data_IF_184681717095
#
_entry.id   IF_184681717095
#
_cell.length_a   1.000
_cell.length_b   1.000
_cell.length_c   1.000
_cell.angle_alpha   90.00
_cell.angle_beta   90.00
_cell.angle_gamma   90.00
#
_symmetry.space_group_name_H-M   'P 1'
#
loop_
_entity.id
_entity.type
_entity.pdbx_description
1 polymer ?
#
# COMPACT_ATOMS: atom_id res chain seq x y z
N UNK A 1 2.46 -9.02 -36.03
CA UNK A 1 2.81 -9.56 -35.15
C UNK A 1 4.13 -8.15 -34.32
N UNK A 2 4.27 -7.91 -33.36
CA UNK A 2 5.18 -7.02 -32.83
C UNK A 2 6.20 -7.43 -31.53
N UNK A 3 7.29 -6.98 -31.25
CA UNK A 3 8.41 -7.51 -30.31
C UNK A 3 7.27 -6.77 -28.79
N UNK A 4 8.04 -7.64 -28.18
CA UNK A 4 7.73 -7.00 -26.68
C UNK A 4 7.94 -5.71 -26.00
N UNK A 5 9.04 -5.54 -26.06
CA UNK A 5 9.18 -4.37 -25.56
C UNK A 5 7.91 -2.97 -26.59
N UNK A 6 7.81 -3.60 -28.00
CA UNK A 6 7.39 -2.30 -28.50
C UNK A 6 5.68 -2.10 -28.05
N UNK A 7 5.40 -3.38 -27.56
CA UNK A 7 4.32 -4.01 -26.81
C UNK A 7 3.80 -3.16 -25.49
N UNK A 8 5.50 -3.11 -24.90
CA UNK A 8 5.17 -2.18 -23.34
C UNK A 8 5.54 -0.94 -23.75
N UNK A 9 5.99 -0.21 -24.72
CA UNK A 9 5.66 0.86 -25.16
C UNK A 9 4.38 1.51 -25.51
N UNK A 10 3.27 0.53 -26.23
CA UNK A 10 2.22 1.04 -26.69
C UNK A 10 1.21 0.80 -25.38
N UNK A 11 2.08 0.18 -24.46
CA UNK A 11 0.57 -0.08 -23.22
C UNK A 11 1.09 1.29 -22.36
N UNK A 12 2.40 1.70 -22.05
CA UNK A 12 2.62 2.99 -21.85
C UNK A 12 2.17 4.02 -21.74
N UNK A 13 2.15 4.26 -23.23
CA UNK A 13 1.33 5.23 -24.20
C UNK A 13 -0.16 5.30 -24.07
N UNK A 14 -0.91 4.59 -23.40
CA UNK A 14 -2.25 4.29 -23.54
C UNK A 14 -2.79 4.00 -22.43
N UNK A 15 -2.38 4.86 -21.26
CA UNK A 15 -2.91 4.51 -20.02
C UNK A 15 -3.87 5.74 -20.00
N UNK A 16 -5.37 5.04 -19.25
CA UNK A 16 -5.80 5.90 -19.06
C UNK A 16 -6.03 6.47 -17.51
N UNK A 17 -7.21 7.31 -17.24
CA UNK A 17 -7.06 8.35 -15.81
C UNK A 17 -7.62 7.79 -15.34
N UNK A 18 -7.15 7.26 -13.95
CA UNK A 18 -8.35 6.86 -12.63
C UNK A 18 -8.59 8.01 -11.99
N UNK A 19 -9.64 8.28 -11.52
CA UNK A 19 -10.13 9.09 -10.21
C UNK A 19 -9.25 8.97 -8.86
N UNK A 20 -9.14 9.98 -8.56
CA UNK A 20 -8.97 9.40 -7.06
C UNK A 20 -10.23 9.36 -6.12
N UNK A 21 -10.37 9.04 -5.15
CA UNK A 21 -11.40 9.00 -4.03
C UNK A 21 -10.61 9.75 -2.25
N UNK A 22 -11.50 10.06 -1.62
CA UNK A 22 -11.14 10.40 -0.29
C UNK A 22 -12.33 9.29 1.12
N UNK A 23 -11.05 8.31 1.57
CA UNK A 23 -11.77 7.41 2.06
C UNK A 23 -11.16 7.24 4.03
N UNK A 24 -11.97 6.84 4.84
CA UNK A 24 -11.07 6.70 6.30
C UNK A 24 -9.95 6.11 6.22
N UNK A 25 -9.07 6.69 6.92
CA UNK A 25 -7.62 6.00 6.47
C UNK A 25 -7.74 4.74 7.20
N UNK A 26 -8.61 4.83 8.34
CA UNK A 26 -8.50 2.74 8.97
C UNK A 26 -9.08 1.74 7.79
N UNK A 27 -9.61 2.55 7.11
CA UNK A 27 -10.31 1.22 6.06
C UNK A 27 -9.50 1.82 4.49
N UNK A 28 -8.01 2.02 4.96
CA UNK A 28 -7.17 2.00 3.87
C UNK A 28 -6.33 1.12 3.07
N UNK A 29 -5.95 -0.40 3.91
CA UNK A 29 -4.82 -1.00 3.84
C UNK A 29 -5.67 -1.38 2.29
N UNK A 30 -4.05 -1.57 1.56
CA UNK A 30 -3.52 -1.92 0.34
C UNK A 30 -4.19 -1.31 -0.51
N UNK A 31 -4.63 -0.03 -0.10
CA UNK A 31 -4.67 0.97 -1.09
C UNK A 31 -3.90 1.88 -1.46
N UNK A 32 -3.66 2.45 -2.51
CA UNK A 32 -2.33 3.36 -2.73
C UNK A 32 -2.68 5.34 -2.89
N UNK A 33 -2.09 5.49 -2.24
CA UNK A 33 -1.86 7.12 -2.00
C UNK A 33 -1.72 7.67 -3.11
N UNK A 34 -2.91 8.46 -3.21
CA UNK A 34 -3.00 9.48 -4.30
C UNK A 34 -2.02 10.44 -4.30
N UNK A 35 -1.56 11.41 -3.07
CA UNK A 35 -1.37 12.11 -3.02
C UNK A 35 0.11 12.04 -1.98
N UNK A 36 1.17 12.80 -1.24
CA UNK A 36 1.31 12.72 -0.56
C UNK A 36 0.64 12.98 1.23
N UNK A 37 0.95 12.05 2.33
CA UNK A 37 0.20 12.12 3.02
C UNK A 37 1.06 12.96 4.59
N UNK A 38 0.53 14.29 5.33
CA UNK A 38 1.73 14.61 5.78
C UNK A 38 1.17 14.10 6.82
N UNK A 39 1.81 14.74 8.47
CA UNK A 39 1.83 14.43 9.84
C UNK A 39 1.03 16.03 9.88
N UNK A 40 0.01 16.10 10.82
CA UNK A 40 -0.79 17.55 11.19
C UNK A 40 -0.27 18.12 12.44
N UNK A 41 0.42 17.25 13.28
CA UNK A 41 0.77 17.49 14.33
C UNK A 41 2.46 17.05 14.26
N UNK A 42 3.22 17.61 15.37
CA UNK A 42 4.10 17.29 16.27
C UNK A 42 3.95 16.10 17.21
N UNK A 43 4.64 14.72 16.87
CA UNK A 43 4.60 13.84 17.85
C UNK A 43 5.78 13.41 18.16
N UNK A 44 5.38 13.09 19.72
CA UNK A 44 5.01 13.67 20.87
C UNK A 44 4.81 15.28 20.82
N UNK A 45 3.32 15.44 20.92
CA UNK A 45 3.40 16.75 20.75
C UNK A 45 3.57 17.85 21.86
N UNK A 46 4.26 17.31 23.08
CA UNK A 46 5.48 17.97 24.38
C UNK A 46 6.19 16.99 24.81
N UNK A 47 7.17 17.23 25.23
CA UNK A 47 8.50 17.01 26.03
C UNK A 47 7.93 15.89 27.18
N UNK A 48 7.92 14.51 26.71
CA UNK A 48 7.37 13.48 27.71
C UNK A 48 8.23 12.93 28.36
N UNK A 49 8.14 12.19 29.34
CA UNK A 49 9.07 11.36 30.42
C UNK A 49 8.94 10.04 29.61
N UNK A 50 10.27 9.34 29.18
CA UNK A 50 10.66 8.44 28.60
C UNK A 50 10.95 6.79 29.53
N UNK A 51 10.58 6.91 30.93
CA UNK A 51 10.74 6.35 31.88
C UNK A 51 9.69 7.43 33.20
N UNK A 52 8.98 6.15 34.04
CA UNK A 52 8.79 6.22 35.25
C UNK A 52 9.65 6.85 36.22
N UNK A 53 9.20 8.32 36.57
CA UNK A 53 10.36 8.50 37.73
C UNK A 53 9.99 9.98 38.27
N UNK A 54 10.92 10.60 38.65
CA UNK A 54 10.85 12.16 38.73
C UNK A 54 11.31 13.19 37.90
N UNK A 55 10.26 14.23 37.64
CA UNK A 55 11.04 15.54 36.86
C UNK A 55 11.86 16.16 37.58
N UNK A 56 12.41 16.70 37.54
CA UNK A 56 13.34 18.29 38.06
C UNK A 56 13.96 18.78 37.03
N UNK A 57 14.30 19.97 37.73
CA UNK A 57 15.76 20.95 37.00
C UNK A 57 16.97 20.66 37.07
N UNK A 58 17.39 20.24 36.29
CA UNK A 58 19.35 19.79 36.27
C UNK A 58 19.85 20.72 36.70
N UNK A 59 19.71 21.92 36.46
CA UNK A 59 20.52 23.13 37.17
C UNK A 59 20.58 22.98 38.64
N UNK A 60 19.65 22.75 39.75
CA UNK A 60 19.51 22.11 40.68
C UNK A 60 20.24 21.39 41.39
N UNK A 61 20.85 19.85 40.36
CA UNK A 61 22.34 19.55 40.79
C UNK A 61 23.31 19.51 40.34
N UNK A 62 23.50 20.91 40.23
CA UNK A 62 25.18 21.45 39.34
C UNK A 62 25.68 21.31 40.63
N UNK A 63 25.77 21.67 41.60
CA UNK A 63 26.23 21.35 43.22
C UNK A 63 26.28 20.44 43.91
N UNK A 64 25.90 19.15 43.41
CA UNK A 64 25.97 18.19 43.94
C UNK A 64 27.32 17.30 44.11
N UNK A 65 27.87 16.92 45.27
CA UNK A 65 28.60 15.81 45.38
C UNK A 65 28.39 14.41 45.98
N UNK A 66 29.59 13.66 45.98
CA UNK A 66 28.41 12.41 46.24
C UNK A 66 28.54 12.09 47.86
N UNK A 67 29.09 12.77 48.61
CA UNK A 67 29.08 13.23 49.71
C UNK A 67 28.26 13.77 50.47
N UNK A 68 26.86 14.79 49.84
CA UNK A 68 26.02 15.19 50.28
C UNK A 68 24.15 15.06 49.62
N UNK A 69 23.90 14.04 50.05
CA UNK A 69 22.37 13.92 49.41
C UNK A 69 21.40 15.04 49.38
N UNK A 70 21.20 15.86 48.38
CA UNK A 70 20.14 16.79 47.98
C UNK A 70 18.97 16.61 47.97
N UNK A 71 18.04 17.07 49.08
CA UNK A 71 16.72 16.57 49.06
C UNK A 71 15.42 17.64 48.19
N UNK A 72 14.99 17.26 46.96
CA UNK A 72 14.37 17.76 46.20
C UNK A 72 12.98 17.18 46.94
N UNK A 73 11.68 18.01 47.27
CA UNK A 73 10.34 17.92 47.54
C UNK A 73 8.93 17.35 46.60
N UNK A 74 8.80 16.38 46.77
CA UNK A 74 7.68 15.92 45.74
C UNK A 74 6.60 16.86 46.16
N UNK A 75 6.19 17.69 44.99
CA UNK A 75 5.09 18.86 45.15
C UNK A 75 3.76 17.87 44.25
N UNK A 76 4.05 16.98 43.89
CA UNK A 76 2.91 16.36 43.22
C UNK A 76 3.15 15.25 42.18
N UNK A 77 1.98 14.38 41.12
CA UNK A 77 2.47 13.47 40.53
C UNK A 77 1.54 13.36 39.07
N UNK A 78 2.39 13.26 38.16
CA UNK A 78 1.75 13.04 36.89
C UNK A 78 1.40 12.17 36.27
N UNK A 79 0.63 11.22 35.83
CA UNK A 79 0.27 9.95 35.48
C UNK A 79 -0.02 10.79 34.15
N UNK A 80 -0.01 9.30 33.03
CA UNK A 80 -0.31 9.09 31.72
C UNK A 80 -1.68 9.74 31.07
N UNK A 81 -1.44 10.93 30.24
CA UNK A 81 -2.70 11.18 29.85
C UNK A 81 -3.57 12.21 31.00
N UNK A 82 -2.72 12.78 31.89
CA UNK A 82 -3.04 13.85 32.98
C UNK A 82 -3.19 15.06 32.21
N UNK A 83 -4.30 16.11 32.95
CA UNK A 83 -4.29 17.43 32.21
C UNK A 83 -2.57 17.87 32.74
N UNK A 84 -1.92 19.11 32.07
CA UNK A 84 -0.67 19.79 32.15
C UNK A 84 -0.85 20.46 33.87
N UNK A 85 0.35 19.94 34.26
CA UNK A 85 0.58 20.40 36.02
C UNK A 85 0.49 22.31 36.24
N UNK A 86 -0.15 22.73 36.84
CA UNK A 86 -0.20 23.92 36.83
C UNK A 86 0.30 24.68 38.08
N UNK A 87 0.88 24.19 39.15
CA UNK A 87 1.70 24.40 40.16
C UNK A 87 2.76 25.23 39.92
N UNK A 88 3.00 26.54 40.43
CA UNK A 88 4.67 26.78 40.69
C UNK A 88 5.60 26.60 41.20
N UNK A 89 6.83 25.95 40.07
CA UNK A 89 7.79 25.16 40.57
C UNK A 89 8.77 26.29 41.42
N UNK A 90 9.60 25.88 42.39
CA UNK A 90 10.50 26.45 42.78
C UNK A 90 11.65 25.22 42.96
N UNK A 91 12.90 25.92 43.01
CA UNK A 91 14.33 25.18 43.54
C UNK A 91 13.94 24.29 44.30
N UNK A 92 14.57 22.94 44.03
CA UNK A 92 14.78 21.68 44.46
C UNK A 92 13.24 21.09 44.26
N UNK A 93 12.13 21.50 43.78
CA UNK A 93 11.03 20.87 43.80
C UNK A 93 11.37 19.48 42.76
N UNK A 94 10.34 18.42 42.90
CA UNK A 94 10.28 17.38 42.20
C UNK A 94 9.08 16.69 41.85
N UNK A 95 8.05 16.53 40.44
CA UNK A 95 7.83 15.67 40.28
C UNK A 95 7.20 14.33 39.71
N UNK A 96 6.73 13.57 40.70
CA UNK A 96 6.46 12.46 40.17
C UNK A 96 5.77 12.46 38.71
N UNK A 97 6.23 11.29 38.00
CA UNK A 97 6.14 11.53 36.65
C UNK A 97 5.61 10.20 35.63
N UNK A 98 5.14 9.24 34.88
CA UNK A 98 4.82 8.18 34.89
C UNK A 98 5.04 8.63 33.03
N UNK A 99 5.88 7.41 32.98
CA UNK A 99 5.97 7.22 31.24
C UNK A 99 4.98 7.76 30.43
N UNK A 100 5.38 8.82 28.79
CA UNK A 100 4.29 9.46 28.27
C UNK A 100 4.09 10.49 28.97
N UNK A 101 3.87 10.86 30.36
CA UNK A 101 3.02 12.05 30.90
C UNK A 101 4.48 13.75 30.05
N UNK A 102 3.75 14.52 30.07
CA UNK A 102 4.27 15.90 29.74
C UNK A 102 4.88 16.56 30.95
N UNK A 103 6.30 16.50 30.67
CA UNK A 103 7.10 17.52 31.44
C UNK A 103 6.60 18.80 31.56
N UNK A 104 6.20 19.35 33.19
CA UNK A 104 6.26 20.49 33.43
C UNK A 104 6.86 21.75 32.79
N UNK A 105 6.66 23.05 32.30
CA UNK A 105 7.54 24.21 32.33
C UNK A 105 8.29 24.18 33.70
N UNK A 106 9.62 24.31 33.49
CA UNK A 106 10.61 24.73 34.82
C UNK A 106 11.04 23.22 35.11
N UNK A 107 10.61 22.05 34.44
CA UNK A 107 11.47 20.92 34.66
C UNK A 107 12.28 20.50 33.42
N UNK A 108 13.25 19.43 33.56
CA UNK A 108 14.27 19.35 32.37
C UNK A 108 15.24 18.14 31.96
N UNK A 109 14.51 17.23 33.16
CA UNK A 109 15.00 16.09 32.76
C UNK A 109 14.49 14.97 34.41
N UNK A 110 14.30 13.90 33.68
CA UNK A 110 13.54 12.86 34.35
C UNK A 110 14.52 11.99 35.02
N UNK A 111 14.41 11.62 36.20
CA UNK A 111 15.34 10.75 37.09
C UNK A 111 14.58 9.65 37.20
N UNK A 112 14.96 8.13 36.95
CA UNK A 112 14.07 7.04 36.88
C UNK A 112 13.87 6.56 38.14
N UNK A 113 12.93 5.97 38.67
CA UNK A 113 12.38 5.76 39.71
C UNK A 113 13.16 4.80 40.72
N UNK A 114 13.57 3.46 39.82
CA UNK A 114 14.91 2.80 40.52
C UNK A 114 16.61 3.23 40.77
N UNK A 115 16.07 4.51 40.66
CA UNK A 115 17.36 5.52 40.85
C UNK A 115 17.33 6.52 42.32
N UNK A 116 16.44 6.10 42.72
CA UNK A 116 15.70 7.08 43.39
C UNK A 116 16.02 6.65 45.46
N UNK A 117 16.28 7.20 45.90
CA UNK A 117 16.10 7.16 47.75
C UNK A 117 15.03 7.90 47.84
N UNK A 118 13.43 7.51 48.52
CA UNK A 118 13.29 7.94 49.45
C UNK A 118 13.60 8.75 50.74
N UNK A 119 12.77 10.03 51.39
CA UNK A 119 13.13 10.40 52.47
C UNK A 119 11.20 10.74 53.23
N UNK A 120 11.37 10.54 54.37
CA UNK A 120 12.20 9.89 55.05
C UNK A 120 11.89 9.12 54.99
N UNK A 121 11.12 8.19 54.00
CA UNK A 121 11.00 6.41 53.94
C UNK A 121 10.15 6.23 52.88
N UNK A 122 10.12 4.92 52.06
CA UNK A 122 9.56 4.50 51.20
C UNK A 122 7.66 4.56 51.30
N UNK A 123 7.20 4.58 52.73
CA UNK A 123 5.93 4.56 53.23
C UNK A 123 5.28 6.14 52.88
N UNK A 124 6.63 7.36 53.43
CA UNK A 124 6.14 8.34 53.60
C UNK A 124 7.20 9.01 52.11
N UNK A 125 6.47 9.19 51.21
CA UNK A 125 7.37 9.90 50.11
C UNK A 125 7.53 11.92 50.20
N UNK A 126 7.71 12.35 51.17
CA UNK A 126 7.87 13.53 50.94
C UNK A 126 9.06 14.07 49.92
N UNK A 127 10.12 13.51 49.74
CA UNK A 127 11.68 14.34 49.50
C UNK A 127 11.96 13.04 48.59
N UNK A 128 12.86 12.96 47.91
CA UNK A 128 13.76 12.26 46.92
C UNK A 128 14.89 12.80 46.76
N UNK A 129 16.21 11.55 47.39
CA UNK A 129 17.44 12.04 47.14
C UNK A 129 18.20 12.23 46.66
N UNK A 130 18.89 12.81 46.08
CA UNK A 130 20.10 12.57 44.73
C UNK A 130 21.39 13.92 45.43
N UNK A 131 22.18 12.16 44.80
CA UNK A 131 23.64 12.20 45.32
C UNK A 131 24.90 12.70 44.28
N UNK A 132 23.82 12.78 42.96
CA UNK A 132 24.74 13.33 41.66
C UNK A 132 24.66 14.13 40.98
N UNK A 133 25.30 14.85 40.20
CA UNK A 133 24.66 15.64 39.13
C UNK A 133 24.22 14.94 38.19
N UNK A 134 22.95 15.58 37.42
CA UNK A 134 21.97 14.81 36.44
C UNK A 134 22.44 16.20 35.09
N UNK A 135 22.66 15.06 34.14
CA UNK A 135 22.77 16.41 32.92
C UNK A 135 21.20 16.51 32.36
N UNK A 136 20.98 17.39 31.48
CA UNK A 136 19.87 18.18 31.32
C UNK A 136 19.17 17.36 29.83
N UNK A 137 18.08 17.21 30.15
CA UNK A 137 17.05 16.09 28.52
C UNK A 137 17.81 14.55 29.36
N UNK A 138 18.72 14.54 29.96
CA UNK A 138 18.48 12.73 30.26
C UNK A 138 17.06 12.03 30.50
N UNK A 139 16.27 11.06 29.94
CA UNK A 139 15.63 10.75 29.84
C UNK A 139 14.04 11.57 29.19
N UNK A 140 14.14 12.15 28.68
CA UNK A 140 13.19 13.36 27.77
C UNK A 140 13.05 13.09 26.44
N UNK A 141 11.75 12.61 26.16
CA UNK A 141 11.33 12.05 24.50
C UNK A 141 10.61 13.74 24.31
N UNK A 142 11.84 14.00 23.24
CA UNK A 142 11.20 15.68 22.70
C UNK A 142 10.03 15.21 21.99
N UNK A 143 9.57 16.85 21.97
CA UNK A 143 8.49 16.85 21.24
C UNK A 143 8.57 16.90 20.09
N UNK A 144 8.18 16.50 18.95
CA UNK A 144 8.06 15.88 17.31
C UNK A 144 9.76 15.11 16.92
N UNK A 145 10.16 14.53 18.26
CA UNK A 145 10.89 13.30 17.87
C UNK A 145 10.89 12.28 16.71
N UNK A 146 9.48 11.89 16.88
CA UNK A 146 9.24 10.63 16.04
C UNK A 146 8.65 11.31 14.28
N UNK A 147 7.81 12.48 14.68
CA UNK A 147 7.46 13.16 13.29
C UNK A 147 7.46 14.88 13.74
N UNK A 148 7.26 15.53 12.67
CA UNK A 148 7.41 16.83 12.86
C UNK A 148 6.07 17.36 12.14
N UNK A 149 5.59 18.43 12.59
CA UNK A 149 4.39 18.65 11.70
C UNK A 149 4.94 18.94 10.13
N UNK A 150 3.88 18.81 9.15
CA UNK A 150 4.28 18.95 7.52
C UNK A 150 5.49 17.49 7.22
N UNK A 151 6.10 17.24 8.32
CA UNK A 151 6.40 16.08 7.58
C UNK A 151 6.10 14.51 6.90
N UNK A 152 6.17 14.06 5.88
CA UNK A 152 6.10 13.41 4.88
C UNK A 152 5.55 11.95 5.71
N UNK A 153 4.50 11.50 6.04
CA UNK A 153 4.33 10.33 6.48
C UNK A 153 3.99 8.98 5.21
N UNK A 154 3.65 9.39 4.25
CA UNK A 154 3.58 8.75 3.22
C UNK A 154 3.68 9.16 1.92
N UNK A 155 4.58 8.73 1.12
CA UNK A 155 4.76 9.27 -0.46
C UNK A 155 3.43 9.01 -1.32
N UNK A 156 3.37 9.79 -1.89
CA UNK A 156 2.05 9.47 -3.39
C UNK A 156 2.73 8.10 -4.00
N UNK A 157 1.58 7.11 -4.36
CA UNK A 157 2.06 6.03 -5.20
C UNK A 157 2.73 4.98 -4.37
N UNK A 158 2.67 5.05 -3.26
CA UNK A 158 2.80 4.28 -2.19
C UNK A 158 1.81 3.51 -1.62
N UNK A 159 2.05 1.85 -1.35
CA UNK A 159 0.93 0.85 -1.06
C UNK A 159 0.51 1.31 0.46
N UNK A 160 -0.71 1.34 0.92
CA UNK A 160 -0.52 1.52 2.45
C UNK A 160 -0.48 0.42 3.29
N UNK A 161 0.27 0.38 3.98
CA UNK A 161 0.32 -1.03 4.67
C UNK A 161 0.05 -0.81 6.27
N UNK A 162 -0.44 -1.77 6.84
CA UNK A 162 -0.67 -2.09 8.08
C UNK A 162 0.09 -0.59 9.41
N UNK A 163 1.72 -0.80 9.24
CA UNK A 163 1.95 0.49 10.16
C UNK A 163 1.70 1.96 9.56
N UNK A 164 1.56 2.07 7.98
CA UNK A 164 0.91 3.30 8.17
C UNK A 164 -0.47 3.81 8.45
N UNK A 165 -1.20 2.65 8.69
CA UNK A 165 -2.67 2.56 9.83
C UNK A 165 -2.23 3.31 10.64
N UNK A 166 -1.56 2.27 11.40
CA UNK A 166 -1.13 2.89 13.34
C UNK A 166 -0.47 4.50 12.90
N UNK A 167 0.60 4.42 11.89
CA UNK A 167 0.76 6.37 12.13
C UNK A 167 -0.23 6.82 12.03
N UNK A 168 -1.11 6.95 11.04
CA UNK A 168 -2.38 7.88 10.48
C UNK A 168 -3.15 7.86 12.14
N UNK A 169 -3.41 6.64 12.39
CA UNK A 169 -4.28 6.93 13.85
C UNK A 169 -3.62 7.75 14.82
N UNK A 170 -2.26 7.48 15.25
CA UNK A 170 -1.25 8.08 16.49
C UNK A 170 -1.34 9.79 16.01
N UNK A 171 -1.04 10.00 14.57
CA UNK A 171 -1.47 11.02 14.34
C UNK A 171 -2.83 12.04 13.85
N UNK A 172 -3.71 11.40 14.30
CA UNK A 172 -4.73 11.81 14.19
C UNK A 172 -5.62 12.05 12.47
N UNK A 173 -4.96 11.68 11.66
CA UNK A 173 -5.54 11.38 10.06
C UNK A 173 -6.72 10.47 10.10
N UNK A 174 -7.61 11.27 10.04
CA UNK A 174 -9.12 10.61 9.92
C UNK A 174 -9.07 10.22 8.33
N UNK A 175 -9.22 10.90 7.29
CA UNK A 175 -8.99 10.75 5.62
C UNK A 175 -8.28 11.18 5.30
N UNK A 176 -7.93 10.07 4.29
CA UNK A 176 -6.57 10.14 3.02
C UNK A 176 -7.00 9.88 1.83
N UNK A 177 -6.65 10.66 0.68
CA UNK A 177 -6.88 10.41 -0.87
C UNK A 177 -5.97 9.33 -1.28
N UNK A 178 -6.84 8.57 -2.16
CA UNK A 178 -6.09 7.25 -2.09
C UNK A 178 -6.52 7.28 -3.99
N UNK A 179 -5.67 6.25 -4.44
CA UNK A 179 -6.52 5.65 -6.22
C UNK A 179 -7.52 4.82 -6.07
N UNK A 180 -8.33 4.97 -6.75
CA UNK A 180 -9.82 4.38 -6.96
C UNK A 180 -9.28 2.98 -7.63
N UNK A 181 -10.04 1.55 -7.05
CA UNK A 181 -9.44 0.51 -7.71
C UNK A 181 -10.17 0.56 -9.05
N UNK A 182 -9.35 -0.11 -10.30
CA UNK A 182 -9.48 -0.77 -11.22
C UNK A 182 -10.90 -1.13 -11.65
N UNK A 183 -12.05 -1.14 -12.12
CA UNK A 183 -12.78 -2.41 -12.20
C UNK A 183 -13.05 -3.04 -13.71
N UNK A 184 -11.98 -4.38 -13.41
CA UNK A 184 -12.49 -4.96 -14.81
C UNK A 184 -13.40 -6.04 -14.87
N UNK A 185 -14.07 -6.36 -15.82
CA UNK A 185 -15.01 -6.83 -16.46
C UNK A 185 -14.69 -8.12 -17.04
N UNK A 186 -14.42 -9.38 -16.84
CA UNK A 186 -13.64 -10.85 -17.53
C UNK A 186 -14.52 -11.27 -18.35
N UNK A 187 -14.80 -11.82 -19.34
CA UNK A 187 -15.43 -12.75 -20.43
C UNK A 187 -14.59 -13.32 -20.30
N UNK A 188 -14.88 -14.92 -20.66
CA UNK A 188 -14.46 -16.26 -20.52
C UNK A 188 -15.14 -16.54 -22.43
N UNK A 189 -13.99 -16.87 -23.27
CA UNK A 189 -14.69 -17.30 -24.79
C UNK A 189 -14.56 -18.48 -25.29
N UNK A 190 -15.65 -18.97 -25.93
CA UNK A 190 -15.47 -20.86 -26.09
C UNK A 190 -16.52 -21.42 -26.10
N UNK A 191 -17.37 -22.52 -27.20
CA UNK A 191 -18.21 -23.53 -26.71
C UNK A 191 -17.76 -24.25 -25.80
N UNK A 192 -16.35 -24.93 -25.37
CA UNK A 192 -15.90 -25.73 -24.97
C UNK A 192 -16.08 -25.15 -23.51
N UNK A 193 -16.18 -24.28 -23.02
CA UNK A 193 -16.11 -23.78 -21.69
C UNK A 193 -16.90 -23.81 -20.63
N UNK A 194 -16.85 -24.41 -19.72
CA UNK A 194 -18.04 -24.84 -19.05
C UNK A 194 -17.51 -24.24 -17.31
N UNK A 195 -18.46 -23.82 -16.55
CA UNK A 195 -18.69 -23.41 -15.02
C UNK A 195 -18.79 -24.88 -13.85
N UNK A 196 -19.27 -25.87 -14.53
CA UNK A 196 -19.84 -27.08 -13.92
C UNK A 196 -18.96 -27.76 -13.57
N UNK A 197 -18.23 -28.14 -12.38
CA UNK A 197 -17.15 -29.54 -12.17
C UNK A 197 -17.26 -30.89 -12.99
N UNK A 198 -18.25 -31.50 -13.37
CA UNK A 198 -18.56 -32.62 -14.12
C UNK A 198 -19.01 -32.13 -15.59
N UNK A 199 -17.84 -32.33 -16.06
CA UNK A 199 -17.87 -31.59 -17.58
C UNK A 199 -17.81 -33.01 -18.82
N UNK A 200 -18.43 -33.22 -19.96
CA UNK A 200 -17.75 -34.07 -20.65
C UNK A 200 -16.45 -34.43 -21.19
N UNK A 201 -15.46 -34.75 -21.31
CA UNK A 201 -14.37 -34.79 -22.34
C UNK A 201 -13.74 -33.81 -22.79
N UNK A 202 -14.95 -33.63 -23.99
CA UNK A 202 -14.97 -32.33 -24.99
C UNK A 202 -14.87 -30.95 -24.41
N UNK A 203 -15.20 -30.83 -23.15
CA UNK A 203 -15.32 -29.67 -22.35
C UNK A 203 -14.14 -28.85 -21.48
N UNK A 204 -14.00 -28.01 -21.18
CA UNK A 204 -12.59 -27.38 -20.60
C UNK A 204 -13.41 -26.65 -18.79
N UNK A 205 -13.16 -26.34 -18.08
CA UNK A 205 -13.09 -26.36 -16.90
C UNK A 205 -13.03 -24.47 -17.18
N UNK A 206 -13.65 -23.57 -16.71
CA UNK A 206 -13.77 -22.36 -16.24
C UNK A 206 -12.46 -21.64 -15.63
N UNK A 207 -11.09 -22.10 -15.71
CA UNK A 207 -10.08 -22.04 -14.79
C UNK A 207 -9.00 -20.97 -14.64
N UNK A 208 -9.37 -19.85 -16.20
CA UNK A 208 -8.57 -18.80 -16.38
C UNK A 208 -9.66 -17.51 -15.63
N UNK A 209 -10.64 -17.87 -15.39
CA UNK A 209 -11.48 -16.68 -14.77
C UNK A 209 -11.28 -16.92 -13.34
N UNK A 210 -10.98 -17.84 -12.61
CA UNK A 210 -10.95 -18.44 -10.93
C UNK A 210 -9.48 -17.90 -11.08
N UNK A 211 -8.18 -17.79 -11.88
CA UNK A 211 -7.28 -17.78 -11.61
C UNK A 211 -6.68 -16.25 -11.63
N UNK A 212 -7.56 -15.69 -12.50
CA UNK A 212 -7.17 -14.31 -12.61
C UNK A 212 -7.83 -13.03 -11.51
N UNK A 213 -9.15 -14.01 -11.05
CA UNK A 213 -10.00 -13.35 -9.73
C UNK A 213 -9.35 -13.29 -8.78
N UNK A 214 -8.08 -14.07 -8.43
CA UNK A 214 -7.23 -14.12 -7.08
C UNK A 214 -5.82 -14.28 -7.76
N UNK A 215 -5.87 -13.84 -8.46
CA UNK A 215 -3.75 -13.16 -8.83
C UNK A 215 -4.02 -11.38 -7.73
N UNK A 216 -5.02 -11.00 -7.72
CA UNK A 216 -4.77 -9.46 -7.08
C UNK A 216 -4.16 -9.28 -5.78
N UNK A 217 -3.09 -9.88 -5.11
CA UNK A 217 -2.79 -10.19 -3.63
C UNK A 217 -2.64 -8.91 -3.22
N UNK A 218 -2.74 -7.31 -3.95
CA UNK A 218 -2.84 -5.89 -3.72
C UNK A 218 -4.20 -5.43 -3.67
N UNK A 219 -4.94 -6.41 -4.07
CA UNK A 219 -6.61 -5.96 -4.03
C UNK A 219 -6.71 -4.64 -4.68
N UNK A 220 -5.77 -4.20 -6.02
CA UNK A 220 -5.61 -2.99 -7.00
C UNK A 220 -7.02 -2.67 -7.69
N UNK A 221 -7.34 -3.96 -7.81
CA UNK A 221 -9.10 -3.95 -8.84
C UNK A 221 -10.12 -4.40 -8.13
N UNK A 222 -11.56 -4.20 -8.90
CA UNK A 222 -12.32 -5.12 -8.31
C UNK A 222 -12.58 -5.73 -9.39
N UNK A 223 -12.62 -6.83 -9.60
CA UNK A 223 -12.95 -8.25 -10.43
C UNK A 223 -14.79 -8.67 -10.68
N UNK A 224 -15.01 -8.32 -12.01
CA UNK A 224 -16.85 -8.75 -11.99
C UNK A 224 -16.77 -9.99 -13.23
N UNK A 225 -16.88 -11.13 -12.95
CA UNK A 225 -17.25 -11.69 -14.37
C UNK A 225 -18.33 -12.03 -15.22
N UNK A 226 -18.05 -11.56 -16.52
CA UNK A 226 -19.48 -11.13 -17.39
C UNK A 226 -19.98 -12.70 -17.63
N UNK A 227 -19.28 -13.91 -17.26
CA UNK A 227 -19.64 -14.78 -17.93
C UNK A 227 -18.99 -15.24 -19.34
N UNK A 228 -19.98 -16.67 -19.91
CA UNK A 228 -19.03 -16.77 -21.16
C UNK A 228 -19.90 -16.64 -22.33
N UNK A 229 -18.77 -16.34 -23.35
CA UNK A 229 -19.40 -16.25 -24.47
C UNK A 229 -19.07 -17.08 -25.84
N UNK A 230 -20.12 -17.58 -26.06
CA UNK A 230 -20.09 -18.43 -27.52
C UNK A 230 -19.71 -17.86 -28.72
N UNK A 231 -19.12 -19.07 -29.44
CA UNK A 231 -19.02 -18.22 -30.36
C UNK A 231 -19.75 -17.75 -31.76
N UNK A 232 -21.19 -17.96 -31.32
CA UNK A 232 -22.29 -17.34 -32.07
C UNK A 232 -22.88 -15.43 -31.14
N UNK A 233 -21.94 -15.48 -30.11
CA UNK A 233 -22.08 -14.54 -29.24
C UNK A 233 -21.40 -12.77 -30.07
N UNK A 234 -21.06 -12.87 -31.32
CA UNK A 234 -19.96 -11.55 -31.32
C UNK A 234 -20.82 -10.80 -31.46
N UNK A 235 -22.43 -10.42 -32.05
CA UNK A 235 -23.05 -9.01 -31.52
C UNK A 235 -23.29 -9.07 -29.96
N UNK A 236 -23.39 -9.91 -29.03
CA UNK A 236 -23.58 -9.67 -27.92
C UNK A 236 -22.31 -8.96 -27.14
N UNK A 237 -21.29 -9.72 -28.02
CA UNK A 237 -20.12 -8.62 -27.37
C UNK A 237 -20.09 -7.71 -27.71
N UNK A 238 -20.20 -7.25 -28.96
CA UNK A 238 -20.47 -5.54 -29.34
C UNK A 238 -20.78 -5.09 -28.44
N UNK A 239 -22.58 -5.47 -28.41
CA UNK A 239 -23.03 -4.62 -27.05
C UNK A 239 -23.15 -4.56 -25.99
N UNK A 240 -21.84 -5.32 -25.18
CA UNK A 240 -21.14 -5.65 -24.20
C UNK A 240 -20.22 -4.52 -24.09
N UNK A 241 -19.53 -4.26 -24.91
CA UNK A 241 -18.61 -3.28 -24.77
C UNK A 241 -19.30 -1.78 -25.44
N UNK A 242 -20.37 -1.71 -26.05
CA UNK A 242 -20.76 -0.44 -26.27
C UNK A 242 -21.71 0.27 -24.88
N UNK A 243 -22.10 -0.81 -24.04
CA UNK A 243 -22.96 -0.62 -22.55
C UNK A 243 -21.80 -0.23 -21.85
N UNK A 244 -20.31 -1.10 -21.79
CA UNK A 244 -19.08 -0.74 -20.82
C UNK A 244 -18.67 0.63 -21.06
N UNK A 245 -18.64 1.62 -22.56
CA UNK A 245 -18.06 2.60 -22.54
C UNK A 245 -18.77 3.71 -21.77
N UNK A 246 -20.39 3.14 -21.57
CA UNK A 246 -21.13 4.33 -20.07
C UNK A 246 -21.24 3.60 -18.78
N UNK A 247 -20.16 2.68 -18.43
CA UNK A 247 -20.55 2.11 -17.08
C UNK A 247 -18.97 2.67 -16.57
N UNK A 248 -19.38 1.59 -15.16
CA UNK A 248 -17.70 2.16 -14.53
C UNK A 248 -16.75 1.17 -14.84
N UNK A 249 -16.97 0.00 -15.50
CA UNK A 249 -15.85 -0.83 -16.04
C UNK A 249 -14.47 0.15 -16.55
N UNK A 250 -13.35 -0.40 -16.21
CA UNK A 250 -12.53 0.68 -16.75
C UNK A 250 -11.59 -0.31 -17.67
N UNK A 251 -11.13 -1.38 -17.45
CA UNK A 251 -11.10 -2.26 -18.22
C UNK A 251 -11.99 -3.62 -18.75
N UNK A 252 -12.24 -4.32 -19.99
CA UNK A 252 -12.65 -5.23 -20.68
C UNK A 252 -11.50 -6.74 -20.63
N UNK A 253 -11.76 -7.83 -20.39
CA UNK A 253 -10.61 -8.71 -20.47
C UNK A 253 -11.64 -10.17 -20.91
N UNK A 254 -11.05 -10.72 -22.10
CA UNK A 254 -11.57 -11.40 -22.50
C UNK A 254 -10.52 -13.13 -22.60
N UNK A 255 -10.34 -14.23 -22.13
CA UNK A 255 -9.73 -15.44 -22.08
C UNK A 255 -10.42 -16.93 -23.66
N UNK A 256 -9.67 -16.39 -24.46
CA UNK A 256 -10.38 -17.20 -25.79
C UNK A 256 -10.14 -16.54 -26.91
N UNK A 257 -10.50 -17.00 -27.71
CA UNK A 257 -11.56 -16.27 -29.73
C UNK A 257 -10.42 -15.30 -29.64
N UNK A 258 -8.93 -15.17 -29.65
CA UNK A 258 -8.25 -14.08 -29.61
C UNK A 258 -7.16 -14.15 -30.96
N UNK A 259 -6.84 -15.65 -31.43
CA UNK A 259 -5.90 -16.02 -32.34
C UNK A 259 -6.66 -15.59 -33.81
N UNK A 260 -6.18 -16.79 -34.71
CA UNK A 260 -6.26 -16.54 -36.22
C UNK A 260 -7.43 -17.91 -36.74
N UNK A 261 -7.74 -18.16 -35.95
CA UNK A 261 -9.32 -19.66 -35.97
C UNK A 261 -10.40 -18.95 -36.33
N UNK A 262 -11.45 -19.93 -37.08
CA UNK A 262 -12.12 -19.45 -37.77
C UNK A 262 -13.40 -19.34 -37.17
N UNK A 263 -13.25 -19.52 -35.19
CA UNK A 263 -14.12 -18.96 -34.61
C UNK A 263 -13.57 -17.81 -33.33
N UNK A 264 -12.43 -16.81 -33.95
CA UNK A 264 -11.84 -16.32 -32.95
C UNK A 264 -12.57 -14.74 -33.82
N UNK A 265 -13.63 -14.41 -33.17
CA UNK A 265 -14.42 -13.33 -33.21
C UNK A 265 -13.69 -12.00 -32.68
N UNK A 266 -13.15 -12.45 -31.51
CA UNK A 266 -13.36 -11.10 -30.55
C UNK A 266 -12.08 -9.94 -30.95
N UNK A 267 -10.95 -10.28 -32.06
CA UNK A 267 -10.51 -9.19 -32.99
C UNK A 267 -11.46 -8.50 -33.69
N UNK A 268 -12.28 -8.59 -34.36
CA UNK A 268 -12.82 -8.47 -34.89
C UNK A 268 -13.91 -7.39 -34.54
N UNK A 269 -14.78 -7.60 -33.72
CA UNK A 269 -15.91 -7.25 -33.18
C UNK A 269 -14.96 -5.52 -32.65
N UNK A 270 -13.66 -6.04 -31.82
CA UNK A 270 -12.95 -4.78 -31.39
C UNK A 270 -12.64 -3.79 -32.43
N UNK A 271 -12.00 -4.25 -33.47
CA UNK A 271 -11.55 -3.22 -34.71
C UNK A 271 -12.70 -2.39 -34.77
N UNK A 272 -14.32 -3.12 -35.09
CA UNK A 272 -15.21 -2.05 -35.18
C UNK A 272 -15.50 -1.28 -34.37
N UNK A 273 -14.52 -0.63 -33.55
CA UNK A 273 -14.76 0.47 -32.72
C UNK A 273 -13.71 1.12 -33.27
N UNK A 274 -13.86 2.39 -32.91
CA UNK A 274 -12.68 3.85 -33.63
C UNK A 274 -12.06 3.67 -32.33
N UNK A 275 -10.01 2.89 -32.82
CA UNK A 275 -9.19 2.82 -31.23
C UNK A 275 -8.28 4.19 -31.89
N UNK A 276 -7.61 4.44 -30.38
CA UNK A 276 -6.62 5.25 -30.42
C UNK A 276 -4.98 4.53 -30.47
N UNK A 277 -5.64 3.04 -29.75
CA UNK A 277 -4.21 1.91 -29.79
C UNK A 277 -4.32 0.84 -30.33
N UNK A 278 -3.80 -0.04 -30.93
CA UNK A 278 -3.99 -1.35 -31.06
C UNK A 278 -2.68 -1.96 -31.38
N UNK A 279 -2.80 -3.75 -30.86
CA UNK A 279 -2.04 -4.61 -31.51
C UNK A 279 -2.25 -6.07 -30.84
N UNK A 280 -2.38 -6.72 -32.38
CA UNK A 280 -2.76 -8.50 -32.22
C UNK A 280 -1.23 -9.19 -32.56
N UNK A 281 -1.08 -10.07 -31.17
CA UNK A 281 0.44 -10.91 -31.14
C UNK A 281 1.59 -9.77 -31.05
N UNK A 282 1.68 -10.67 -30.17
CA UNK A 282 3.55 -10.32 -29.81
C UNK A 282 3.98 -11.60 -29.69
N UNK A 283 5.68 -10.91 -30.13
CA UNK A 283 6.78 -12.10 -30.22
C UNK A 283 7.09 -12.99 -29.09
N UNK A 284 6.16 -13.46 -28.41
CA UNK A 284 6.19 -14.25 -26.84
C UNK A 284 6.05 -15.26 -26.69
N UNK A 285 6.61 -16.36 -25.84
CA UNK A 285 5.84 -17.80 -26.09
C UNK A 285 6.25 -18.18 -24.13
N UNK A 286 4.75 -18.50 -23.43
CA UNK A 286 3.36 -18.86 -24.07
C UNK A 286 3.29 -17.13 -24.15
N UNK A 287 1.86 -17.32 -24.66
CA UNK A 287 0.97 -15.85 -25.07
C UNK A 287 1.22 -15.19 -26.33
N UNK A 288 1.77 -15.59 -27.30
CA UNK A 288 1.72 -15.16 -28.75
C UNK A 288 0.32 -14.56 -28.94
N UNK A 289 -0.36 -14.44 -29.19
CA UNK A 289 -2.21 -14.11 -29.69
C UNK A 289 -2.10 -12.99 -28.66
N UNK A 290 -2.03 -12.87 -27.70
CA UNK A 290 -2.16 -11.68 -27.05
C UNK A 290 -2.85 -10.30 -27.96
N UNK A 291 -3.88 -9.66 -27.34
CA UNK A 291 -4.47 -8.39 -28.12
C UNK A 291 -4.53 -7.17 -26.75
N UNK A 292 -4.46 -6.16 -27.31
CA UNK A 292 -4.74 -4.75 -26.51
C UNK A 292 -5.47 -3.74 -27.33
N UNK A 293 -6.30 -3.71 -26.97
CA UNK A 293 -6.73 -2.09 -27.99
C UNK A 293 -7.15 -0.65 -26.73
N UNK A 294 -7.12 0.06 -26.46
CA UNK A 294 -7.49 1.63 -26.52
C UNK A 294 -8.70 2.06 -27.22
N UNK A 295 -9.78 1.83 -26.35
CA UNK A 295 -11.07 2.98 -27.33
C UNK A 295 -10.83 4.54 -27.52
N UNK A 296 -11.15 4.87 -28.79
CA UNK A 296 -10.28 6.55 -29.25
C UNK A 296 -11.32 7.31 -28.49
N UNK A 297 -11.05 8.42 -27.42
CA UNK A 297 -11.81 9.15 -26.89
C UNK A 297 -12.67 9.05 -25.47
N UNK A 298 -12.14 7.51 -25.14
CA UNK A 298 -12.57 7.50 -23.85
C UNK A 298 -11.67 6.75 -22.94
N UNK A 299 -11.80 6.63 -21.62
CA UNK A 299 -11.16 5.96 -20.70
C UNK A 299 -11.12 4.11 -20.66
N UNK A 300 -11.48 4.02 -21.49
CA UNK A 300 -11.64 2.14 -21.50
C UNK A 300 -10.56 1.37 -22.60
N UNK A 301 -10.25 0.50 -21.93
CA UNK A 301 -9.64 -0.40 -22.84
C UNK A 301 -10.04 -1.79 -22.99
N UNK A 302 -9.65 -2.61 -23.62
CA UNK A 302 -9.50 -4.01 -23.58
C UNK A 302 -8.42 -4.85 -24.23
N UNK A 303 -8.07 -6.11 -23.18
CA UNK A 303 -7.15 -7.13 -23.24
C UNK A 303 -8.24 -8.39 -23.69
N UNK A 304 -7.54 -8.78 -24.92
CA UNK A 304 -8.19 -10.34 -25.10
C UNK A 304 -6.35 -11.49 -25.02
N UNK A 305 -6.66 -12.63 -23.96
CA UNK A 305 -5.77 -13.15 -23.66
C UNK A 305 -5.87 -14.47 -24.07
N UNK A 306 -4.99 -15.33 -24.70
CA UNK A 306 -5.32 -16.85 -24.99
C UNK A 306 -6.01 -17.71 -24.39
N UNK A 307 -6.83 -18.29 -24.62
CA UNK A 307 -7.91 -19.32 -24.34
C UNK A 307 -7.00 -20.50 -23.55
N UNK A 308 -5.68 -20.73 -23.39
CA UNK A 308 -4.84 -22.08 -22.69
C UNK A 308 -4.35 -21.48 -21.16
N UNK A 309 -4.35 -21.72 -20.49
CA UNK A 309 -4.64 -21.27 -19.15
C UNK A 309 -2.71 -20.98 -18.78
N UNK A 310 -1.76 -21.68 -19.10
CA UNK A 310 -0.68 -20.94 -19.18
C UNK A 310 -0.34 -19.76 -19.71
N UNK A 311 -0.92 -20.00 -21.29
CA UNK A 311 -0.46 -18.27 -21.89
C UNK A 311 -1.55 -16.96 -21.09
N UNK A 312 -2.63 -17.75 -20.71
CA UNK A 312 -3.37 -17.03 -20.47
C UNK A 312 -2.82 -15.60 -18.73
N UNK A 313 -2.72 -16.50 -18.16
CA UNK A 313 -1.39 -16.77 -16.89
C UNK A 313 -0.21 -15.67 -17.13
N UNK A 314 0.50 -16.05 -18.01
CA UNK A 314 1.85 -15.54 -18.29
C UNK A 314 1.28 -13.80 -18.53
N UNK A 315 0.32 -13.97 -19.96
CA UNK A 315 -0.43 -12.25 -20.81
C UNK A 315 -0.73 -11.95 -19.56
N UNK A 316 -1.70 -11.92 -18.45
CA UNK A 316 -2.23 -11.29 -17.21
C UNK A 316 -0.79 -10.72 -16.28
N UNK A 317 -0.07 -11.68 -16.29
CA UNK A 317 1.26 -11.55 -15.27
C UNK A 317 2.19 -9.80 -16.10
N UNK A 318 2.35 -10.50 -17.63
CA UNK A 318 3.32 -9.61 -17.95
C UNK A 318 2.89 -8.41 -19.17
N UNK A 319 1.56 -8.77 -19.06
CA UNK A 319 1.22 -7.16 -19.49
C UNK A 319 -0.34 -6.70 -18.89
N UNK A 320 -1.05 -7.34 -18.57
CA UNK A 320 -2.60 -6.74 -17.86
C UNK A 320 -1.62 -6.15 -16.16
N UNK A 321 -1.53 -6.74 -15.88
CA UNK A 321 -1.02 -6.44 -14.46
C UNK A 321 -0.10 -5.20 -13.81
N UNK A 322 1.22 -5.32 -14.58
CA UNK A 322 1.71 -4.15 -15.01
C UNK A 322 0.73 -2.63 -15.57
N UNK A 323 0.39 -2.73 -16.43
CA UNK A 323 -0.75 -2.06 -17.06
C UNK A 323 -1.28 -1.73 -15.78
N UNK A 324 -2.06 -2.28 -14.90
CA UNK A 324 -2.79 -2.05 -13.85
C UNK A 324 -1.78 -0.87 -13.06
N UNK A 325 -0.63 -1.49 -12.50
CA UNK A 325 0.04 -0.61 -11.45
C UNK A 325 0.67 0.80 -12.27
N UNK A 326 1.00 0.72 -13.15
CA UNK A 326 1.32 2.40 -13.95
C UNK A 326 -0.11 2.97 -14.17
N UNK A 327 -1.53 2.43 -14.58
CA UNK A 327 -2.17 3.11 -14.07
C UNK A 327 -2.47 3.89 -12.37
N UNK A 328 -2.00 3.27 -11.42
CA UNK A 328 -2.35 3.74 -10.56
C UNK A 328 -1.26 4.64 -9.87
N UNK A 329 -0.10 4.73 -10.17
CA UNK A 329 1.62 5.01 -10.11
C UNK A 329 2.10 4.31 -9.64
N UNK A 330 2.04 3.11 -9.43
CA UNK A 330 3.11 2.36 -8.77
C UNK A 330 4.09 2.26 -9.66
N UNK A 331 5.53 1.81 -8.94
CA UNK A 331 6.83 1.86 -9.47
C UNK A 331 6.63 0.18 -10.05
N UNK A 332 7.22 0.28 -11.30
CA UNK A 332 7.71 -0.91 -12.12
C UNK A 332 8.23 -2.06 -11.38
N UNK A 333 7.47 -3.49 -11.25
CA UNK A 333 8.87 -4.25 -10.41
C UNK A 333 10.23 -4.40 -11.45
N UNK A 334 11.21 -4.42 -10.40
CA UNK A 334 12.42 -4.44 -10.96
C UNK A 334 12.62 -5.91 -11.28
N UNK A 335 12.88 -6.30 -12.29
CA UNK A 335 13.24 -7.90 -12.26
C UNK A 335 14.24 -8.17 -11.61
N UNK A 336 14.62 -9.56 -10.74
CA UNK A 336 15.86 -10.05 -10.47
C UNK A 336 16.66 -10.29 -11.16
N UNK A 337 18.18 -10.28 -11.14
CA UNK A 337 18.99 -11.39 -12.38
C UNK A 337 18.77 -12.55 -11.30
N UNK A 338 19.08 -13.29 -12.60
CA UNK A 338 19.66 -15.12 -11.77
C UNK A 338 20.67 -15.66 -12.61
N UNK A 339 21.64 -16.25 -12.60
CA UNK A 339 22.44 -17.18 -13.65
C UNK A 339 21.06 -18.96 -13.70
N UNK A 340 21.09 -19.01 -14.96
CA UNK A 340 20.18 -20.42 -14.89
C UNK A 340 21.58 -21.41 -14.57
N UNK A 341 20.97 -22.76 -13.99
CA UNK A 341 21.45 -23.59 -13.45
C UNK A 341 21.66 -24.60 -14.86
N UNK A 342 20.75 -24.37 -15.61
CA UNK A 342 20.63 -25.73 -16.86
C UNK A 342 20.52 -25.02 -18.53
N UNK A 343 21.26 -25.16 -19.28
CA UNK A 343 20.89 -24.27 -20.35
C UNK A 343 19.22 -24.30 -20.92
N UNK A 344 19.26 -23.23 -21.39
CA UNK A 344 17.85 -22.83 -22.12
C UNK A 344 17.54 -22.80 -23.22
N UNK A 345 16.94 -22.85 -24.04
CA UNK A 345 17.04 -22.69 -25.50
C UNK A 345 15.51 -22.27 -26.27
N UNK A 346 15.65 -21.41 -26.74
CA UNK A 346 14.76 -19.76 -26.84
C UNK A 346 14.73 -19.81 -28.39
N UNK A 347 13.18 -19.88 -29.24
CA UNK A 347 13.09 -19.18 -30.59
C UNK A 347 13.61 -17.93 -30.47
N UNK A 348 14.95 -17.68 -31.42
CA UNK A 348 15.52 -16.38 -32.06
C UNK A 348 14.13 -15.31 -32.18
N UNK A 349 14.53 -13.90 -31.70
CA UNK A 349 13.30 -12.99 -32.00
C UNK A 349 11.99 -13.04 -30.87
N UNK A 350 11.95 -14.39 -30.23
CA UNK A 350 11.21 -14.29 -28.88
C UNK A 350 11.62 -13.82 -27.87
N UNK A 351 10.38 -13.54 -27.03
CA UNK A 351 10.92 -13.38 -25.50
C UNK A 351 10.12 -14.91 -24.73
N UNK A 352 11.12 -15.92 -24.04
CA UNK A 352 10.29 -16.57 -23.25
C UNK A 352 10.08 -16.45 -22.18
N UNK A 353 8.71 -16.25 -21.48
CA UNK A 353 8.28 -16.64 -19.97
C UNK A 353 8.43 -18.29 -19.60
N UNK A 354 9.32 -18.60 -18.42
CA UNK A 354 9.37 -20.05 -18.29
C UNK A 354 9.31 -19.87 -17.10
N UNK A 355 8.16 -21.07 -16.37
CA UNK A 355 7.87 -21.56 -15.21
C UNK A 355 9.27 -21.77 -14.28
N UNK A 356 9.96 -21.09 -13.79
CA UNK A 356 11.55 -22.32 -12.52
C UNK A 356 10.74 -22.61 -11.40
N UNK A 357 11.40 -23.28 -10.74
CA UNK A 357 11.34 -23.47 -9.17
C UNK A 357 12.26 -23.27 -8.71
#
# INVERSE_FOLDING_TARGET
MINYQIAKKILKKSIIKIKDEKIKSVNSLNRVASVNIYSSIDYPSGNNAAFDGFAINSKDTKNINKKINQKFKIIGSIAAGAKPFKKIIKRFDAVEIMTGGIIPKGFDTIIPIEKIVFSPSIKNRKYILINKKVDKFNHVRFKGSDYKKNEIVLEKNSIIQPNHILTFKTLGIKNISVKKKINILFFSTGNEISNQDNIPDWKVRNSNCHYIKNLDQNFLFNFKNGGILRDSHQKVFKTKITKMLKSSTDIIITSGAVSAGKFDFVPDVIRSFKLSNFFKGVAIRPGKPILFAKIKGNQKVIFGLPGNPMSSAACFRFFVYPYIENIIGLNEEKPLRAILKNNFTKKENFVRFAKSK
#
